data_IF_076344269458
#
_entry.id   IF_076344269458
#
_cell.length_a   1.000
_cell.length_b   1.000
_cell.length_c   1.000
_cell.angle_alpha   90.00
_cell.angle_beta   90.00
_cell.angle_gamma   90.00
#
_symmetry.space_group_name_H-M   'P 1'
#
loop_
_entity.id
_entity.type
_entity.pdbx_description
1 polymer ?
#
# COMPACT_ATOMS: atom_id res chain seq x y z
N UNK A 1 12.20 18.81 4.25
CA UNK A 1 12.45 20.20 5.43
C UNK A 1 11.65 19.16 6.45
N UNK A 2 12.68 18.97 7.53
CA UNK A 2 12.18 18.13 8.64
C UNK A 2 11.20 18.53 9.69
N UNK A 3 10.14 18.40 10.40
CA UNK A 3 9.74 18.12 10.99
C UNK A 3 9.84 17.35 12.61
N UNK A 4 10.73 17.51 13.08
CA UNK A 4 11.09 17.36 14.59
C UNK A 4 9.68 17.26 15.36
N UNK A 5 8.81 15.95 15.69
CA UNK A 5 8.02 15.46 16.60
C UNK A 5 8.34 15.79 17.96
N UNK A 6 8.71 16.56 18.66
CA UNK A 6 8.99 16.55 20.15
C UNK A 6 7.44 16.17 21.18
N UNK A 7 7.39 14.95 21.67
CA UNK A 7 6.40 14.68 21.92
C UNK A 7 6.48 15.28 24.16
N UNK A 8 5.63 15.32 23.90
CA UNK A 8 5.45 16.36 25.10
C UNK A 8 5.19 15.33 26.47
N UNK A 9 5.88 15.36 27.62
CA UNK A 9 5.96 15.06 29.01
C UNK A 9 5.39 15.11 29.92
N UNK A 10 4.70 13.56 30.61
CA UNK A 10 4.04 14.13 31.74
C UNK A 10 3.57 14.85 33.26
N UNK A 11 3.03 15.75 33.25
CA UNK A 11 3.17 16.22 34.68
C UNK A 11 3.50 14.93 35.58
N UNK A 12 4.61 15.58 36.80
CA UNK A 12 4.51 14.66 38.20
C UNK A 12 4.55 15.87 39.21
N UNK A 13 3.39 15.90 40.23
CA UNK A 13 3.32 16.95 41.23
C UNK A 13 4.53 16.73 42.35
N UNK A 14 4.37 18.10 42.89
CA UNK A 14 5.36 18.56 43.71
C UNK A 14 4.72 18.15 45.11
N UNK A 15 5.16 17.03 45.51
CA UNK A 15 5.72 16.30 47.22
C UNK A 15 6.74 17.53 47.88
N UNK A 16 6.23 17.67 48.98
CA UNK A 16 6.31 18.45 49.99
C UNK A 16 6.64 17.82 51.28
N UNK A 17 8.50 17.44 51.43
CA UNK A 17 8.51 16.94 52.83
C UNK A 17 9.48 18.06 53.45
N UNK A 18 8.82 18.47 54.40
CA UNK A 18 9.56 19.14 55.91
C UNK A 18 10.55 17.89 56.65
N UNK A 19 11.07 18.05 56.72
CA UNK A 19 12.16 17.92 58.45
C UNK A 19 13.08 18.97 58.40
N UNK A 20 12.79 19.63 59.87
CA UNK A 20 12.76 19.58 60.99
C UNK A 20 14.61 19.84 61.94
N UNK A 21 14.94 20.74 62.85
CA UNK A 21 16.13 20.62 63.16
C UNK A 21 15.73 21.72 64.60
N UNK A 22 15.68 20.91 65.54
CA UNK A 22 15.21 21.59 66.94
C UNK A 22 15.62 22.63 67.08
N UNK A 23 15.59 24.03 68.29
CA UNK A 23 15.54 24.23 69.60
C UNK A 23 14.52 25.04 70.37
N UNK A 24 13.85 23.96 71.21
CA UNK A 24 12.86 24.20 72.27
C UNK A 24 12.82 26.21 72.79
N UNK A 25 12.22 26.55 73.39
CA UNK A 25 11.75 27.85 74.35
C UNK A 25 10.05 27.78 74.73
N UNK A 26 10.22 27.58 76.00
CA UNK A 26 8.98 27.47 76.93
C UNK A 26 8.14 28.74 76.28
N UNK A 27 6.65 28.26 75.81
CA UNK A 27 5.12 29.35 75.62
C UNK A 27 4.26 29.13 76.35
N UNK A 28 3.40 30.24 77.08
CA UNK A 28 2.37 30.26 77.77
C UNK A 28 0.91 29.89 77.01
N UNK A 29 0.53 29.26 77.58
CA UNK A 29 -0.87 28.36 77.46
C UNK A 29 -2.25 28.93 76.75
N UNK A 30 -2.17 30.60 76.58
CA UNK A 30 -3.53 31.16 76.56
C UNK A 30 -3.31 32.47 75.48
N UNK A 31 -2.30 31.90 74.65
CA UNK A 31 -2.64 33.00 72.99
C UNK A 31 -2.72 32.26 72.16
N UNK A 32 -2.49 31.67 72.34
CA UNK A 32 -2.33 30.41 71.09
C UNK A 32 -4.12 30.13 69.95
N UNK A 33 -4.84 30.77 70.98
CA UNK A 33 -6.51 30.30 69.95
C UNK A 33 -6.98 31.66 69.33
N UNK A 34 -6.25 32.69 69.44
CA UNK A 34 -6.62 33.30 68.64
C UNK A 34 -5.58 33.51 67.21
N UNK A 35 -4.59 33.46 67.10
CA UNK A 35 -3.45 33.56 66.51
C UNK A 35 -3.76 32.18 65.13
N UNK A 36 -4.49 31.27 66.25
CA UNK A 36 -4.88 29.81 65.11
C UNK A 36 -6.15 30.15 64.23
N UNK A 37 -6.52 30.90 64.83
CA UNK A 37 -8.05 31.37 63.39
C UNK A 37 -7.58 32.13 63.09
N UNK A 38 -6.52 33.26 63.03
CA UNK A 38 -6.13 34.43 62.00
C UNK A 38 -5.34 33.68 60.79
N UNK A 39 -4.86 32.17 61.34
CA UNK A 39 -3.83 31.36 60.43
C UNK A 39 -4.95 30.88 59.31
N UNK A 40 -6.29 30.20 59.87
CA UNK A 40 -7.30 29.34 59.33
C UNK A 40 -7.56 30.46 58.27
N UNK A 41 -8.09 31.78 58.43
CA UNK A 41 -8.83 32.92 57.91
C UNK A 41 -7.80 33.50 56.92
N UNK A 42 -6.64 33.42 57.20
CA UNK A 42 -5.32 33.45 56.18
C UNK A 42 -5.02 32.24 55.12
N UNK A 43 -5.22 31.17 55.61
CA UNK A 43 -4.97 30.11 54.57
C UNK A 43 -6.31 29.74 53.68
N UNK A 44 -7.86 30.54 53.89
CA UNK A 44 -8.53 29.91 53.08
C UNK A 44 -8.77 31.36 52.41
N UNK A 45 -8.59 32.34 52.24
CA UNK A 45 -8.18 33.97 51.94
C UNK A 45 -6.87 33.59 50.73
N UNK A 46 -6.30 32.88 50.89
CA UNK A 46 -5.05 32.15 50.14
C UNK A 46 -5.40 31.19 48.86
N UNK A 47 -6.77 30.96 49.17
CA UNK A 47 -6.92 29.10 48.60
C UNK A 47 -8.05 29.78 47.58
N UNK A 48 -8.61 30.82 48.20
CA UNK A 48 -9.58 31.42 47.56
C UNK A 48 -8.85 32.29 46.19
N UNK A 49 -7.83 32.81 46.34
CA UNK A 49 -6.78 33.27 45.65
C UNK A 49 -6.23 32.67 44.50
N UNK A 50 -6.06 31.87 45.62
CA UNK A 50 -5.40 30.56 44.33
C UNK A 50 -6.40 29.92 43.21
N UNK A 51 -7.65 29.40 43.34
CA UNK A 51 -8.63 29.18 43.41
C UNK A 51 -9.00 30.05 41.53
N UNK A 52 -9.22 31.05 42.29
CA UNK A 52 -9.59 32.55 41.20
C UNK A 52 -8.38 32.54 40.24
N UNK A 53 -7.17 32.30 40.49
CA UNK A 53 -5.64 31.99 39.75
C UNK A 53 -5.71 31.57 38.86
N UNK A 54 -6.26 29.98 39.06
CA UNK A 54 -5.73 28.40 38.51
C UNK A 54 -6.94 28.71 36.93
N UNK A 55 -8.84 28.99 37.75
CA UNK A 55 -9.20 29.13 36.78
C UNK A 55 -9.30 29.94 35.44
N UNK A 56 -8.85 31.36 36.24
CA UNK A 56 -8.23 32.34 34.85
C UNK A 56 -7.16 31.54 34.38
N UNK A 57 -6.32 31.05 34.84
CA UNK A 57 -5.18 30.28 33.94
C UNK A 57 -5.72 29.48 32.95
N UNK A 58 -7.01 28.28 33.49
CA UNK A 58 -7.93 27.53 32.97
C UNK A 58 -8.06 28.53 31.61
N UNK A 59 -9.43 29.22 32.07
CA UNK A 59 -9.59 29.81 30.75
C UNK A 59 -9.13 30.44 29.74
N UNK A 60 -7.33 31.30 30.26
CA UNK A 60 -6.58 31.26 28.80
C UNK A 60 -5.82 30.16 28.37
N UNK A 61 -5.93 29.11 29.10
CA UNK A 61 -5.16 28.12 28.04
C UNK A 61 -6.17 26.84 27.55
N UNK A 62 -7.53 27.06 27.80
CA UNK A 62 -8.55 26.52 27.27
C UNK A 62 -9.15 27.56 25.42
N UNK A 63 -8.81 28.99 25.96
CA UNK A 63 -8.91 29.85 24.54
C UNK A 63 -8.02 29.84 23.59
N UNK A 64 -6.95 29.19 24.09
CA UNK A 64 -5.43 29.23 23.05
C UNK A 64 -5.30 28.59 22.33
N UNK A 65 -5.80 26.84 22.79
CA UNK A 65 -6.21 25.94 22.32
C UNK A 65 -7.60 26.05 21.72
N UNK A 66 -8.92 26.48 21.72
CA UNK A 66 -9.31 26.23 20.97
C UNK A 66 -9.11 27.42 19.74
N UNK A 67 -8.20 28.78 19.50
CA UNK A 67 -7.51 29.42 18.60
C UNK A 67 -6.41 28.22 18.24
N UNK A 68 -6.08 28.37 18.43
CA UNK A 68 -4.74 27.36 17.77
C UNK A 68 -5.72 26.02 17.19
N UNK A 69 -6.87 25.13 17.59
CA UNK A 69 -7.60 24.20 17.14
C UNK A 69 -8.24 24.69 15.66
N UNK A 70 -8.75 26.11 16.05
CA UNK A 70 -9.68 26.74 14.92
C UNK A 70 -8.93 27.18 13.63
N UNK A 71 -7.55 27.40 13.96
CA UNK A 71 -6.58 27.62 13.15
C UNK A 71 -6.11 26.04 11.96
N UNK A 72 -6.11 25.87 12.86
CA UNK A 72 -5.56 24.25 12.21
C UNK A 72 -6.83 23.71 11.29
N UNK A 73 -8.16 23.95 11.58
CA UNK A 73 -9.48 23.95 11.21
C UNK A 73 -9.35 24.76 9.78
N UNK A 74 -8.92 25.45 9.75
CA UNK A 74 -8.86 26.52 8.74
C UNK A 74 -7.79 26.56 7.55
N UNK A 75 -6.76 26.15 8.20
CA UNK A 75 -6.20 26.18 6.86
C UNK A 75 -5.74 24.55 6.16
N UNK A 76 -6.65 23.72 6.92
CA UNK A 76 -7.02 22.82 6.49
C UNK A 76 -7.85 22.96 5.15
N UNK A 77 -9.10 23.26 5.48
CA UNK A 77 -10.17 23.99 5.00
C UNK A 77 -9.81 24.76 3.67
N UNK A 78 -8.83 25.78 3.71
CA UNK A 78 -7.91 26.46 2.97
C UNK A 78 -7.07 25.47 1.59
N UNK A 79 -7.13 24.20 2.41
CA UNK A 79 -5.96 23.42 1.68
C UNK A 79 -6.58 22.74 0.92
N UNK A 80 -7.79 22.08 1.40
CA UNK A 80 -9.03 21.59 0.33
C UNK A 80 -8.96 22.04 -0.71
N UNK A 81 -9.66 23.55 -0.46
CA UNK A 81 -10.11 24.87 -1.71
C UNK A 81 -9.14 25.04 -2.40
N UNK A 82 -8.09 25.14 -1.77
CA UNK A 82 -6.65 25.07 -3.36
C UNK A 82 -6.55 23.67 -4.19
N UNK A 83 -6.70 22.66 -2.86
CA UNK A 83 -6.49 21.45 -3.96
C UNK A 83 -7.56 21.36 -4.76
N UNK A 84 -8.78 21.29 -4.53
CA UNK A 84 -10.29 21.65 -5.43
C UNK A 84 -10.18 22.29 -6.59
N UNK A 85 -9.84 23.84 -6.26
CA UNK A 85 -10.07 24.60 -7.52
C UNK A 85 -8.72 24.02 -8.49
N UNK A 86 -7.61 23.71 -8.08
CA UNK A 86 -6.83 23.20 -8.80
C UNK A 86 -7.17 21.87 -9.49
N UNK A 87 -7.83 21.11 -9.01
CA UNK A 87 -8.61 19.63 -9.45
C UNK A 87 -9.81 20.33 -10.50
N UNK A 88 -10.38 21.38 -10.34
CA UNK A 88 -10.98 21.85 -11.33
C UNK A 88 -10.50 22.68 -12.65
N UNK A 89 -9.73 23.33 -12.09
CA UNK A 89 -8.50 23.90 -13.59
C UNK A 89 -8.32 23.42 -14.56
N UNK A 90 -7.20 22.00 -13.70
CA UNK A 90 -7.25 20.88 -14.59
C UNK A 90 -7.81 20.11 -15.74
N UNK A 91 -9.24 20.10 -14.82
CA UNK A 91 -10.41 19.50 -15.65
C UNK A 91 -10.95 20.17 -16.60
N UNK A 92 -10.77 21.58 -17.04
CA UNK A 92 -11.49 22.56 -17.80
C UNK A 92 -10.19 22.93 -18.39
N UNK A 93 -9.00 22.38 -17.96
CA UNK A 93 -7.57 22.61 -19.48
C UNK A 93 -8.21 22.24 -20.40
N UNK A 94 -8.15 22.36 -21.19
CA UNK A 94 -8.28 21.31 -22.95
C UNK A 94 -6.82 20.65 -23.16
N UNK A 95 -6.79 19.07 -22.86
CA UNK A 95 -5.63 18.50 -23.39
C UNK A 95 -5.35 18.51 -24.84
N UNK A 96 -4.43 19.77 -24.70
CA UNK A 96 -4.10 20.26 -26.28
C UNK A 96 -2.22 20.02 -25.85
N UNK A 97 -1.62 19.06 -26.27
CA UNK A 97 -0.45 18.49 -26.26
C UNK A 97 0.49 18.47 -25.77
N UNK A 98 0.64 17.02 -25.09
CA UNK A 98 1.60 15.96 -25.25
C UNK A 98 1.12 14.53 -25.19
N UNK A 99 1.44 14.04 -26.30
CA UNK A 99 0.76 12.53 -26.98
C UNK A 99 -0.44 12.45 -27.52
N UNK A 100 -0.25 12.55 -28.79
CA UNK A 100 -0.91 11.84 -29.88
C UNK A 100 -0.73 10.41 -29.88
N UNK A 101 -1.90 9.48 -29.29
CA UNK A 101 -2.50 8.22 -28.97
C UNK A 101 -3.09 7.96 -27.98
N UNK A 102 -4.57 7.39 -28.26
CA UNK A 102 -5.77 6.83 -27.56
C UNK A 102 -6.47 7.95 -27.06
N UNK A 103 -6.78 9.20 -27.42
CA UNK A 103 -8.01 10.01 -26.99
C UNK A 103 -9.08 8.82 -26.73
N UNK A 104 -9.61 8.79 -25.56
CA UNK A 104 -11.00 8.68 -25.31
C UNK A 104 -11.27 6.89 -25.33
N UNK A 105 -9.84 5.94 -25.51
CA UNK A 105 -10.57 4.49 -25.17
C UNK A 105 -10.52 4.25 -23.66
N UNK A 106 -11.87 4.19 -23.30
CA UNK A 106 -12.89 3.62 -21.89
C UNK A 106 -11.27 2.55 -21.71
N UNK A 107 -11.25 2.09 -19.92
CA UNK A 107 -10.59 1.63 -19.82
C UNK A 107 -10.52 0.00 -20.18
N UNK A 108 -11.92 -0.24 -19.71
CA UNK A 108 -12.81 -1.49 -20.57
C UNK A 108 -12.10 -1.81 -21.84
N UNK A 109 -11.86 -0.89 -22.85
CA UNK A 109 -11.50 -1.12 -24.52
C UNK A 109 -10.42 -0.96 -24.16
N UNK A 110 -9.24 -0.90 -23.59
CA UNK A 110 -7.86 -0.91 -23.51
C UNK A 110 -7.28 -2.34 -22.74
N UNK A 111 -8.36 -2.34 -22.05
CA UNK A 111 -7.88 -4.02 -21.14
C UNK A 111 -8.88 -5.28 -22.45
N UNK A 112 -9.78 -4.47 -22.87
CA UNK A 112 -10.23 -5.59 -24.05
C UNK A 112 -8.98 -5.81 -25.34
N UNK A 113 -8.57 -4.65 -25.54
CA UNK A 113 -7.92 -4.70 -26.72
C UNK A 113 -6.32 -5.60 -26.48
N UNK A 114 -6.06 -5.63 -24.92
CA UNK A 114 -5.18 -6.42 -24.59
C UNK A 114 -4.90 -8.16 -24.56
N UNK A 115 -6.30 -8.28 -23.88
CA UNK A 115 -6.25 -9.62 -24.08
C UNK A 115 -6.94 -9.85 -25.49
N UNK A 116 -7.25 -9.46 -26.56
CA UNK A 116 -7.69 -9.79 -27.99
C UNK A 116 -5.82 -9.87 -28.56
N UNK A 117 -5.14 -8.30 -28.55
CA UNK A 117 -4.04 -8.68 -28.30
C UNK A 117 -3.11 -10.70 -28.44
N UNK A 118 -3.47 -10.67 -27.06
CA UNK A 118 -2.55 -12.38 -26.67
C UNK A 118 -3.63 -13.19 -27.65
N UNK A 119 -4.76 -13.09 -27.88
CA UNK A 119 -5.54 -14.51 -28.54
C UNK A 119 -4.97 -14.34 -29.89
N UNK A 120 -4.88 -13.24 -30.26
CA UNK A 120 -4.53 -12.65 -31.93
C UNK A 120 -2.92 -13.48 -32.34
N UNK A 121 -2.65 -13.15 -31.19
CA UNK A 121 -0.63 -13.05 -31.28
C UNK A 121 -0.17 -14.84 -30.48
N UNK A 122 -1.24 -16.10 -30.89
CA UNK A 122 -0.67 -17.08 -30.23
C UNK A 122 0.43 -17.73 -31.26
N UNK A 123 1.74 -18.09 -30.32
CA UNK A 123 3.22 -18.47 -30.86
C UNK A 123 2.15 -20.06 -31.92
N UNK A 124 2.72 -19.32 -33.28
CA UNK A 124 2.02 -20.13 -34.37
C UNK A 124 2.95 -21.03 -35.17
N UNK A 125 4.42 -21.35 -34.28
CA UNK A 125 5.17 -22.26 -34.47
C UNK A 125 6.11 -22.33 -33.84
N UNK A 126 6.64 -23.59 -32.83
CA UNK A 126 7.45 -24.13 -32.10
C UNK A 126 8.94 -23.51 -32.45
N UNK A 127 9.67 -22.89 -31.28
CA UNK A 127 10.61 -22.22 -31.63
C UNK A 127 11.53 -23.16 -31.36
N UNK A 128 12.31 -23.38 -33.44
CA UNK A 128 13.09 -24.42 -34.11
C UNK A 128 14.56 -23.92 -33.43
N UNK A 129 14.63 -22.67 -32.43
CA UNK A 129 15.92 -22.04 -32.65
C UNK A 129 16.37 -22.01 -31.33
N UNK A 130 17.26 -23.36 -30.59
CA UNK A 130 17.67 -23.47 -28.97
C UNK A 130 18.03 -21.77 -28.45
N UNK A 131 17.38 -21.07 -28.61
CA UNK A 131 17.19 -19.89 -27.17
C UNK A 131 16.58 -20.60 -26.18
N UNK A 132 18.03 -20.45 -25.05
CA UNK A 132 17.47 -21.01 -23.83
C UNK A 132 16.50 -19.59 -23.27
N UNK A 133 14.85 -20.64 -23.07
CA UNK A 133 14.27 -19.96 -22.48
C UNK A 133 14.79 -19.31 -20.80
N UNK A 134 14.94 -18.20 -20.55
CA UNK A 134 15.96 -17.65 -19.34
C UNK A 134 14.70 -17.96 -18.70
N UNK A 135 14.00 -18.65 -17.72
CA UNK A 135 12.97 -19.34 -16.96
C UNK A 135 13.40 -18.43 -15.93
N UNK A 136 14.14 -17.86 -15.27
CA UNK A 136 14.06 -16.34 -14.24
C UNK A 136 12.84 -15.59 -14.60
N UNK A 137 12.76 -15.47 -16.02
CA UNK A 137 11.43 -14.58 -16.60
C UNK A 137 10.03 -15.08 -16.30
N UNK A 138 9.99 -16.40 -16.48
CA UNK A 138 9.43 -17.05 -15.70
C UNK A 138 8.58 -17.11 -14.62
N UNK A 139 9.44 -16.32 -13.26
CA UNK A 139 8.70 -16.70 -12.11
C UNK A 139 8.69 -14.79 -12.01
N UNK A 140 9.59 -13.97 -12.84
CA UNK A 140 9.14 -12.52 -12.41
C UNK A 140 7.25 -12.49 -12.67
N UNK A 141 6.76 -12.87 -13.47
CA UNK A 141 5.51 -13.24 -13.86
C UNK A 141 5.13 -13.46 -12.33
N UNK A 142 5.15 -14.03 -11.27
CA UNK A 142 4.46 -14.16 -9.69
C UNK A 142 3.94 -12.73 -9.75
N UNK A 143 4.70 -12.12 -9.65
CA UNK A 143 4.13 -10.68 -9.39
C UNK A 143 4.72 -9.69 -10.29
N UNK A 144 4.23 -8.82 -11.29
CA UNK A 144 4.64 -7.73 -11.42
C UNK A 144 3.94 -6.46 -11.44
N UNK A 145 4.47 -5.23 -11.34
CA UNK A 145 3.61 -4.05 -11.55
C UNK A 145 3.98 -3.06 -12.62
N UNK A 146 2.63 -2.92 -13.46
CA UNK A 146 2.97 -1.76 -14.33
C UNK A 146 2.05 -0.92 -14.33
N UNK A 147 2.99 0.62 -15.19
CA UNK A 147 2.73 1.72 -14.73
C UNK A 147 1.28 1.84 -16.25
N UNK A 148 1.36 0.98 -16.99
CA UNK A 148 0.50 1.34 -18.50
C UNK A 148 0.01 -0.26 -18.94
N UNK A 149 -0.93 -0.24 -20.03
CA UNK A 149 -1.41 -1.06 -20.74
C UNK A 149 -0.21 -1.91 -21.56
N UNK A 150 0.69 -0.51 -22.13
CA UNK A 150 1.54 -0.89 -22.82
C UNK A 150 2.57 -1.95 -22.57
N UNK A 151 2.94 -1.40 -21.59
CA UNK A 151 4.13 -2.15 -20.49
C UNK A 151 3.62 -3.98 -20.38
N UNK A 152 2.67 -3.29 -19.88
CA UNK A 152 1.86 -5.42 -19.80
C UNK A 152 1.97 -5.63 -21.13
N UNK A 153 1.54 -4.98 -21.96
CA UNK A 153 1.05 -5.84 -23.16
C UNK A 153 2.72 -5.97 -24.34
N UNK A 154 3.66 -5.17 -23.77
CA UNK A 154 5.17 -5.31 -24.60
C UNK A 154 5.86 -6.40 -23.10
N UNK A 155 5.66 -6.43 -22.07
CA UNK A 155 6.56 -7.80 -21.16
C UNK A 155 5.98 -8.71 -21.94
N UNK A 156 4.19 -8.96 -22.01
CA UNK A 156 3.84 -10.32 -22.04
C UNK A 156 4.02 -10.76 -23.20
N UNK A 157 3.73 -10.05 -24.69
CA UNK A 157 4.87 -10.35 -25.76
C UNK A 157 5.49 -11.13 -25.68
N UNK A 158 6.80 -10.56 -25.02
CA UNK A 158 8.10 -11.16 -25.08
C UNK A 158 7.79 -12.54 -24.45
N UNK A 159 7.38 -12.87 -23.32
CA UNK A 159 6.27 -14.08 -22.69
C UNK A 159 5.98 -15.31 -23.87
N UNK A 160 4.66 -14.19 -24.64
CA UNK A 160 4.20 -14.71 -25.80
C UNK A 160 5.32 -15.49 -27.13
N UNK A 161 6.41 -14.76 -27.00
CA UNK A 161 7.23 -15.57 -28.42
C UNK A 161 8.51 -16.63 -27.47
N UNK A 162 8.26 -16.40 -26.31
CA UNK A 162 9.67 -17.17 -25.02
C UNK A 162 8.70 -18.42 -24.99
N UNK A 163 7.80 -18.58 -25.06
CA UNK A 163 6.94 -20.27 -24.59
C UNK A 163 6.50 -20.93 -26.03
N UNK A 164 6.74 -22.27 -26.10
CA UNK A 164 6.06 -22.78 -27.27
C UNK A 164 4.26 -23.10 -27.23
N UNK A 165 3.61 -22.96 -25.97
CA UNK A 165 2.39 -22.76 -25.18
C UNK A 165 2.55 -21.34 -24.55
N UNK A 166 1.70 -20.64 -24.48
CA UNK A 166 1.45 -19.52 -23.73
C UNK A 166 -0.04 -18.79 -24.31
N UNK A 167 -0.68 -19.57 -23.40
CA UNK A 167 -2.48 -18.96 -23.68
C UNK A 167 -2.93 -18.68 -22.30
N UNK A 168 -3.72 -17.77 -22.18
CA UNK A 168 -4.48 -16.81 -21.70
C UNK A 168 -5.53 -16.75 -21.25
N UNK A 169 -6.96 -17.61 -20.80
CA UNK A 169 -7.93 -17.73 -20.52
C UNK A 169 -8.43 -17.40 -19.45
N UNK A 170 -9.56 -16.47 -19.76
CA UNK A 170 -10.60 -15.86 -18.61
C UNK A 170 -11.77 -16.64 -18.70
N UNK A 171 -11.74 -16.01 -16.74
CA UNK A 171 -13.03 -16.78 -16.10
C UNK A 171 -13.94 -16.10 -15.90
N UNK A 172 -13.49 -15.29 -15.09
CA UNK A 172 -14.06 -13.97 -14.49
C UNK A 172 -13.95 -12.43 -14.78
N UNK A 173 -14.25 -11.01 -14.65
CA UNK A 173 -14.31 -10.20 -14.53
C UNK A 173 -15.03 -9.19 -13.90
N UNK A 174 -14.43 -8.47 -12.53
CA UNK A 174 -15.01 -7.77 -11.68
C UNK A 174 -14.91 -6.30 -11.88
N UNK A 175 -15.61 -5.69 -10.91
CA UNK A 175 -15.57 -4.03 -11.12
C UNK A 175 -15.87 -3.24 -10.06
N UNK A 176 -15.09 -3.05 -9.81
CA UNK A 176 -15.00 -2.17 -8.50
C UNK A 176 -15.00 -0.32 -8.40
N UNK A 177 -16.24 0.20 -8.23
CA UNK A 177 -16.30 1.56 -7.77
C UNK A 177 -15.29 1.94 -6.34
N UNK A 178 -14.30 2.55 -6.81
CA UNK A 178 -14.00 3.41 -5.55
C UNK A 178 -13.67 4.89 -5.14
N UNK A 179 -14.26 5.01 -4.93
CA UNK A 179 -14.42 6.92 -5.26
C UNK A 179 -14.32 7.12 -6.60
N UNK A 180 -13.28 7.70 -6.63
CA UNK A 180 -12.53 8.30 -8.29
C UNK A 180 -12.21 7.56 -9.05
N UNK A 181 -11.61 6.36 -8.48
CA UNK A 181 -10.80 4.93 -9.15
C UNK A 181 -11.48 4.01 -9.77
N UNK A 182 -11.54 3.54 -10.54
CA UNK A 182 -12.52 2.38 -11.02
C UNK A 182 -11.41 0.97 -10.70
N UNK A 183 -11.65 0.14 -10.44
CA UNK A 183 -10.37 -1.33 -10.32
C UNK A 183 -11.01 -2.36 -10.91
N UNK A 184 -10.78 -2.71 -11.80
CA UNK A 184 -11.34 -3.97 -12.88
C UNK A 184 -10.24 -4.97 -12.31
N UNK A 185 -10.72 -6.09 -11.66
CA UNK A 185 -10.29 -7.38 -11.66
C UNK A 185 -10.20 -8.64 -12.68
N UNK A 186 -9.49 -8.85 -13.13
CA UNK A 186 -9.61 -10.21 -14.25
C UNK A 186 -8.90 -11.39 -13.80
N UNK A 187 -9.74 -12.74 -13.32
CA UNK A 187 -9.16 -13.82 -13.36
C UNK A 187 -9.07 -14.94 -14.13
N UNK A 188 -8.54 -15.23 -14.25
CA UNK A 188 -8.27 -16.99 -15.51
C UNK A 188 -7.28 -17.83 -15.18
N UNK A 189 -6.86 -18.48 -15.92
CA UNK A 189 -5.79 -19.51 -16.46
C UNK A 189 -5.20 -19.00 -17.21
N UNK A 190 -3.67 -19.42 -16.80
CA UNK A 190 -2.11 -19.29 -18.46
C UNK A 190 -2.23 -20.97 -18.22
N UNK A 191 -2.10 -21.03 -19.77
CA UNK A 191 -1.33 -22.36 -19.63
C UNK A 191 -0.22 -21.76 -20.80
N UNK A 192 1.19 -22.74 -20.11
CA UNK A 192 2.47 -22.63 -20.07
C UNK A 192 2.39 -23.82 -20.40
N UNK A 193 3.35 -23.86 -22.05
CA UNK A 193 4.52 -25.14 -21.66
C UNK A 193 5.94 -24.65 -21.73
N UNK A 194 6.44 -24.76 -21.20
CA UNK A 194 7.91 -24.89 -20.75
C UNK A 194 9.04 -26.22 -21.05
N UNK A 195 9.16 -25.82 -22.62
CA UNK A 195 10.59 -26.48 -23.33
C UNK A 195 11.24 -27.12 -22.61
N UNK A 196 11.59 -28.65 -23.08
CA UNK A 196 12.77 -29.14 -22.23
C UNK A 196 13.77 -28.61 -22.94
N UNK A 197 15.25 -28.16 -22.04
CA UNK A 197 16.74 -27.92 -22.51
C UNK A 197 17.49 -29.07 -22.68
N UNK A 198 17.20 -29.61 -23.56
CA UNK A 198 18.09 -31.16 -23.70
C UNK A 198 18.57 -31.22 -22.76
N UNK A 199 18.39 -32.72 -21.68
CA UNK A 199 18.37 -32.77 -20.76
C UNK A 199 19.82 -33.97 -21.13
N UNK A 200 20.93 -33.77 -20.38
CA UNK A 200 22.36 -34.52 -20.45
C UNK A 200 21.50 -36.20 -20.51
N UNK A 201 20.88 -36.55 -19.83
CA UNK A 201 19.80 -38.10 -19.41
C UNK A 201 18.73 -38.20 -19.83
N UNK A 202 18.04 -39.22 -20.83
CA UNK A 202 16.64 -39.46 -21.61
C UNK A 202 15.65 -40.11 -20.29
N UNK A 203 16.51 -40.68 -19.35
CA UNK A 203 16.64 -41.96 -18.63
C UNK A 203 15.55 -41.11 -16.78
N UNK A 204 15.94 -39.75 -16.67
CA UNK A 204 15.18 -39.63 -15.74
C UNK A 204 14.67 -37.88 -16.49
N UNK A 205 14.52 -37.72 -17.30
CA UNK A 205 13.75 -36.29 -17.69
C UNK A 205 12.19 -37.00 -18.42
N UNK A 206 11.73 -37.94 -18.27
CA UNK A 206 10.96 -38.45 -18.95
C UNK A 206 9.64 -37.95 -18.79
N UNK A 207 9.08 -37.15 -17.69
CA UNK A 207 7.99 -37.13 -17.39
C UNK A 207 6.97 -35.62 -17.58
N UNK A 208 7.45 -34.14 -17.08
CA UNK A 208 6.29 -33.42 -16.93
C UNK A 208 7.00 -32.08 -17.74
N UNK A 209 7.91 -32.13 -18.34
CA UNK A 209 8.84 -30.98 -19.21
C UNK A 209 7.91 -30.88 -20.38
N UNK A 210 7.02 -31.64 -21.16
CA UNK A 210 6.09 -31.45 -22.09
C UNK A 210 4.63 -31.65 -22.16
N UNK A 211 4.06 -31.10 -20.37
CA UNK A 211 3.03 -31.35 -20.44
C UNK A 211 2.42 -29.59 -19.97
N UNK A 212 1.66 -28.94 -20.65
CA UNK A 212 1.20 -27.83 -20.49
C UNK A 212 0.35 -27.57 -18.83
N UNK A 213 1.20 -26.70 -18.06
CA UNK A 213 0.91 -26.35 -17.11
C UNK A 213 -0.28 -25.34 -17.15
N UNK A 214 -1.26 -25.56 -15.83
CA UNK A 214 -2.49 -24.64 -15.97
C UNK A 214 -2.02 -23.79 -14.67
N UNK A 215 -1.64 -22.69 -14.60
CA UNK A 215 -1.49 -21.45 -13.47
C UNK A 215 -2.67 -20.76 -13.30
N UNK A 216 -3.24 -20.36 -12.31
CA UNK A 216 -4.24 -18.81 -12.07
C UNK A 216 -3.52 -18.17 -12.27
N UNK A 217 -4.34 -16.76 -12.66
CA UNK A 217 -3.73 -15.70 -13.07
C UNK A 217 -4.82 -14.69 -12.93
N UNK A 218 -4.16 -13.33 -12.35
CA UNK A 218 -5.25 -12.36 -12.10
C UNK A 218 -4.16 -10.87 -12.07
N UNK A 219 -5.55 -10.33 -12.71
CA UNK A 219 -4.94 -9.46 -13.75
C UNK A 219 -5.73 -7.81 -12.63
N UNK A 220 -5.32 -7.09 -12.58
CA UNK A 220 -6.05 -5.44 -11.75
C UNK A 220 -5.47 -4.73 -11.99
N UNK A 221 -6.36 -3.97 -12.71
CA UNK A 221 -6.31 -2.51 -13.20
C UNK A 221 -6.92 -1.64 -12.92
N UNK A 222 -6.35 -0.72 -12.07
CA UNK A 222 -6.50 0.60 -11.38
C UNK A 222 -6.52 2.04 -12.27
N UNK A 223 -7.62 2.57 -12.10
CA UNK A 223 -7.81 3.25 -13.64
C UNK A 223 -8.30 5.32 -12.82
N UNK A 224 -7.63 5.82 -12.86
CA UNK A 224 -8.56 7.68 -12.39
C UNK A 224 -8.98 7.79 -13.29
N UNK A 225 -10.70 7.93 -13.02
CA UNK A 225 -11.40 8.26 -13.85
C UNK A 225 -11.08 10.09 -14.45
N UNK A 226 -10.64 10.60 -13.43
CA UNK A 226 -10.75 12.32 -13.83
C UNK A 226 -9.13 12.52 -14.18
N UNK A 227 -8.47 11.49 -14.33
CA UNK A 227 -7.09 11.62 -15.03
C UNK A 227 -6.84 10.86 -16.39
N UNK A 228 -8.10 10.19 -16.29
CA UNK A 228 -8.05 9.16 -17.76
C UNK A 228 -7.33 8.29 -17.96
N UNK A 229 -6.71 7.58 -17.15
CA UNK A 229 -5.31 6.72 -17.32
C UNK A 229 -5.00 5.82 -16.00
N UNK A 230 -4.55 4.75 -16.30
CA UNK A 230 -4.26 3.49 -15.45
C UNK A 230 -3.22 4.27 -14.16
N UNK A 231 -3.64 3.95 -13.41
CA UNK A 231 -2.31 4.48 -12.10
C UNK A 231 -1.74 3.17 -11.82
N UNK A 232 -1.85 1.60 -11.60
CA UNK A 232 -1.36 1.14 -11.68
C UNK A 232 -2.34 -0.74 -12.19
N UNK A 233 -1.59 -0.98 -12.47
CA UNK A 233 -1.86 -2.73 -13.56
C UNK A 233 -0.69 -2.89 -12.19
N UNK A 234 -1.71 -4.20 -11.97
CA UNK A 234 -0.80 -5.50 -11.16
C UNK A 234 -1.06 -6.90 -11.58
N UNK A 235 -0.10 -7.60 -11.91
CA UNK A 235 0.14 -9.49 -12.87
C UNK A 235 0.34 -10.11 -11.80
N UNK A 236 -0.30 -11.18 -11.81
CA UNK A 236 -0.22 -11.80 -10.60
C UNK A 236 -0.10 -13.48 -11.36
N UNK A 237 0.42 -14.67 -10.90
CA UNK A 237 0.75 -16.88 -11.56
C UNK A 237 0.85 -16.78 -10.54
N UNK A 238 -0.35 -17.33 -10.46
CA UNK A 238 0.07 -18.76 -9.06
C UNK A 238 0.76 -19.71 -9.90
N UNK A 239 2.51 -19.78 -9.87
CA UNK A 239 3.05 -21.03 -10.03
C UNK A 239 2.57 -22.12 -9.43
N UNK A 240 2.41 -22.15 -7.92
CA UNK A 240 2.84 -23.09 -6.95
C UNK A 240 1.32 -24.03 -6.91
N UNK A 241 0.43 -23.55 -7.20
CA UNK A 241 -0.85 -24.19 -7.54
C UNK A 241 -0.80 -24.17 -8.78
N UNK A 242 -0.09 -24.12 -9.96
CA UNK A 242 -0.60 -24.56 -11.03
C UNK A 242 0.54 -25.66 -11.27
N UNK A 243 1.54 -25.78 -10.66
CA UNK A 243 2.60 -27.18 -10.52
C UNK A 243 1.89 -27.90 -9.78
N UNK A 244 1.43 -27.31 -8.67
CA UNK A 244 1.12 -29.02 -7.73
C UNK A 244 -0.25 -29.74 -8.37
N UNK A 245 -1.35 -28.68 -9.27
CA UNK A 245 -2.52 -29.48 -10.17
C UNK A 245 -1.62 -30.40 -11.37
N UNK A 246 -0.60 -30.15 -11.88
CA UNK A 246 -0.31 -30.46 -13.05
C UNK A 246 0.39 -31.79 -12.70
N UNK A 247 0.83 -31.79 -11.38
CA UNK A 247 1.64 -33.30 -10.75
C UNK A 247 0.76 -34.18 -10.18
N UNK A 248 -0.14 -34.04 -9.64
CA UNK A 248 -0.66 -34.92 -8.53
C UNK A 248 0.16 -35.47 -7.81
N UNK A 249 1.43 -34.39 -7.60
CA UNK A 249 2.48 -35.03 -6.72
C UNK A 249 2.41 -34.51 -4.88
N UNK A 250 3.43 -35.44 -4.82
CA UNK A 250 3.41 -34.44 -2.87
C UNK A 250 4.39 -33.19 -2.82
N UNK A 251 4.24 -32.26 -1.71
CA UNK A 251 4.79 -31.04 -1.58
C UNK A 251 5.84 -30.75 -2.10
N UNK A 252 6.48 -32.22 -1.35
CA UNK A 252 8.53 -32.19 -1.90
C UNK A 252 8.74 -31.98 -3.48
N UNK A 253 7.54 -32.83 -4.03
CA UNK A 253 8.25 -32.49 -5.82
C UNK A 253 7.84 -31.11 -6.28
N UNK A 254 7.03 -30.53 -5.59
CA UNK A 254 6.00 -29.29 -6.17
C UNK A 254 7.35 -28.49 -5.82
N UNK A 255 8.01 -28.47 -5.05
CA UNK A 255 9.55 -27.59 -4.19
C UNK A 255 10.61 -28.15 -5.35
N UNK A 256 10.86 -29.27 -5.43
CA UNK A 256 11.99 -29.59 -6.13
C UNK A 256 11.74 -28.94 -7.73
N UNK A 257 10.72 -28.97 -8.37
CA UNK A 257 10.30 -28.49 -9.69
C UNK A 257 10.35 -26.98 -9.68
N UNK A 258 9.96 -26.03 -8.33
CA UNK A 258 10.18 -24.75 -8.25
C UNK A 258 11.53 -24.31 -7.93
N UNK A 259 12.05 -25.49 -7.43
CA UNK A 259 13.67 -25.22 -7.59
C UNK A 259 14.81 -25.05 -8.72
N UNK A 260 14.40 -26.35 -9.63
CA UNK A 260 14.39 -26.53 -11.15
C UNK A 260 13.87 -25.51 -11.76
N UNK A 261 13.23 -24.68 -11.71
CA UNK A 261 12.50 -23.93 -12.85
C UNK A 261 13.57 -22.05 -12.21
N UNK A 262 13.61 -22.36 -11.05
CA UNK A 262 14.85 -20.97 -10.35
C UNK A 262 16.58 -21.18 -10.71
N UNK A 263 17.14 -22.54 -10.41
CA UNK A 263 18.08 -23.06 -11.15
C UNK A 263 18.15 -23.39 -12.73
N UNK A 264 17.78 -23.12 -13.66
CA UNK A 264 18.23 -23.57 -14.94
C UNK A 264 17.95 -21.55 -15.01
N UNK A 265 18.31 -20.56 -14.57
CA UNK A 265 18.53 -19.13 -14.69
C UNK A 265 19.57 -18.86 -14.83
N UNK A 266 20.77 -20.15 -14.08
CA UNK A 266 22.49 -19.28 -14.18
C UNK A 266 22.87 -19.95 -15.41
#
# INVERSE_FOLDING_TARGET
>A
MDRHVQGVVPLSPIGSSSEDGEAGQLVHPNREAGDQEDLKLTRKARRKEQCRVNQANYRKRKRAYEQQLAGYIKNLEDEINDLTARRETLSQLPLSEQSNQDEKSSPEEGIASFYQYLQDHRPTKAFSNGARIELSSALDLQWEEFASIEQLRHQWSLYVHQFDTFQVEMTSSDHFQAGDHVIVRITGSLFIRIANQESLNPADSEKWFYSVIRCPVQHRFEFDVYENKFTRITSEVDWVSGIATSTNTRPETVLEMLHELLQTSC
#
